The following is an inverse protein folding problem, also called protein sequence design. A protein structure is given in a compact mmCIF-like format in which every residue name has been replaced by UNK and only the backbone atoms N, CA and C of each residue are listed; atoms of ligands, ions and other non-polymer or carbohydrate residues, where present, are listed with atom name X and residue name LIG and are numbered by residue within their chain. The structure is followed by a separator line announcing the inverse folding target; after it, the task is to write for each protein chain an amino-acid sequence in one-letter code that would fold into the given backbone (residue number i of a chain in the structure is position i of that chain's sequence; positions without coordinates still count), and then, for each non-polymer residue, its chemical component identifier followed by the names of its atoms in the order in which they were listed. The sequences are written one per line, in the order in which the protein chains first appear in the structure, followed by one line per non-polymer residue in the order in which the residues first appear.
data_IF_674927180838
#
_entry.id   IF_674927180838
#
_cell.length_a   1.000
_cell.length_b   1.000
_cell.length_c   1.000
_cell.angle_alpha   90.00
_cell.angle_beta   90.00
_cell.angle_gamma   90.00
#
_symmetry.space_group_name_H-M   'P 1'
#
loop_
_entity.id
_entity.type
_entity.pdbx_description
1 polymer ?
#
# COMPACT_ATOMS: atom_id res chain seq x y z
N UNK A 1 8.52 -20.25 -10.38
CA UNK A 1 9.67 -21.40 -10.72
C UNK A 1 9.45 -22.05 -9.58
N UNK A 2 9.52 -23.35 -10.65
CA UNK A 2 9.21 -24.97 -10.02
C UNK A 2 10.70 -25.44 -10.23
N UNK A 3 11.08 -25.80 -9.47
CA UNK A 3 12.54 -26.49 -9.08
C UNK A 3 12.82 -28.42 -9.33
N UNK A 4 13.19 -28.66 -10.47
CA UNK A 4 13.37 -29.93 -10.56
C UNK A 4 14.36 -30.44 -9.30
N UNK A 5 13.81 -30.71 -8.04
CA UNK A 5 15.25 -31.20 -7.00
C UNK A 5 14.71 -32.40 -6.42
N UNK A 6 15.41 -33.14 -5.43
CA UNK A 6 15.27 -34.15 -4.67
C UNK A 6 14.52 -33.41 -3.18
N UNK A 7 14.16 -34.43 -2.96
CA UNK A 7 12.46 -34.48 -1.49
C UNK A 7 13.48 -33.36 -0.31
N UNK A 8 15.32 -33.32 -0.41
CA UNK A 8 15.49 -32.55 1.00
C UNK A 8 16.47 -30.97 0.40
N UNK A 9 16.13 -31.04 -1.03
CA UNK A 9 16.80 -29.71 -1.50
C UNK A 9 15.71 -28.66 -1.15
N UNK A 10 16.43 -27.73 -0.73
CA UNK A 10 15.26 -26.08 -0.21
C UNK A 10 16.23 -25.22 -1.46
N UNK A 11 16.06 -24.88 -2.48
CA UNK A 11 16.06 -23.24 -3.03
C UNK A 11 15.56 -22.44 -2.79
N UNK A 12 15.75 -21.77 -2.20
CA UNK A 12 15.68 -20.23 -1.81
C UNK A 12 15.90 -19.53 -3.00
N UNK A 13 15.11 -19.52 -3.97
CA UNK A 13 15.05 -18.68 -4.78
C UNK A 13 14.92 -17.06 -4.31
N UNK A 14 16.00 -16.56 -4.51
CA UNK A 14 15.59 -14.58 -4.27
C UNK A 14 14.90 -13.96 -5.92
N UNK A 15 14.09 -13.17 -6.02
CA UNK A 15 13.55 -12.55 -6.21
C UNK A 15 14.37 -10.87 -6.37
N UNK A 16 15.08 -10.36 -7.29
CA UNK A 16 15.58 -8.94 -7.12
C UNK A 16 14.38 -8.13 -8.50
N UNK A 17 13.09 -7.97 -8.28
CA UNK A 17 12.37 -7.12 -9.34
C UNK A 17 13.14 -5.74 -10.12
N UNK A 18 14.13 -5.26 -9.48
CA UNK A 18 15.02 -3.71 -9.54
C UNK A 18 16.33 -4.21 -9.25
N UNK A 19 17.38 -3.48 -10.61
CA UNK A 19 18.60 -3.85 -9.99
C UNK A 19 18.90 -2.64 -11.49
N UNK A 20 20.21 -1.82 -10.85
CA UNK A 20 21.12 -0.88 -11.29
C UNK A 20 21.05 -1.32 -12.80
N UNK A 21 20.31 -0.84 -14.11
CA UNK A 21 20.97 -1.57 -15.13
C UNK A 21 22.03 -0.25 -15.84
N UNK A 22 22.75 0.60 -14.78
CA UNK A 22 23.69 1.74 -15.62
C UNK A 22 24.67 0.68 -15.28
N UNK A 23 25.27 0.25 -14.16
CA UNK A 23 26.18 -1.01 -14.13
C UNK A 23 26.35 -2.26 -14.56
N UNK A 24 27.63 -2.76 -15.37
CA UNK A 24 27.69 -3.69 -15.67
C UNK A 24 27.57 -5.13 -14.98
N UNK A 25 27.30 -4.55 -13.59
CA UNK A 25 27.42 -5.45 -12.29
C UNK A 25 27.29 -5.06 -11.14
N UNK A 26 26.36 -5.50 -10.28
CA UNK A 26 25.86 -4.97 -9.12
C UNK A 26 26.13 -5.84 -7.74
N UNK A 27 26.45 -5.66 -6.54
CA UNK A 27 26.86 -5.79 -5.18
C UNK A 27 25.96 -6.11 -4.61
N UNK A 28 25.95 -7.53 -3.95
CA UNK A 28 24.85 -7.34 -3.13
C UNK A 28 25.90 -8.37 -1.63
N UNK A 29 25.68 -7.65 -0.85
CA UNK A 29 26.32 -7.82 0.41
C UNK A 29 25.35 -9.02 1.63
N UNK A 30 25.55 -10.43 2.05
CA UNK A 30 25.13 -10.90 3.00
C UNK A 30 25.06 -10.96 4.52
N UNK A 31 23.88 -10.49 5.43
CA UNK A 31 24.04 -9.79 6.64
C UNK A 31 23.39 -11.05 7.41
N UNK A 32 24.49 -11.19 8.24
CA UNK A 32 24.02 -12.49 9.17
C UNK A 32 23.53 -11.75 10.58
N UNK A 33 22.33 -12.78 11.45
CA UNK A 33 21.91 -12.63 12.43
C UNK A 33 22.92 -13.60 13.45
N UNK A 34 23.83 -12.80 14.37
CA UNK A 34 24.42 -13.90 15.60
C UNK A 34 22.90 -13.64 16.43
N UNK A 35 23.65 -15.15 17.08
CA UNK A 35 22.88 -15.38 18.64
C UNK A 35 22.02 -14.87 19.87
N UNK A 36 23.45 -13.28 19.75
CA UNK A 36 22.91 -12.22 20.43
C UNK A 36 21.62 -10.72 19.91
N UNK A 37 21.44 -11.13 18.14
CA UNK A 37 20.40 -10.49 17.48
C UNK A 37 21.54 -9.42 16.72
N UNK A 38 22.79 -9.29 16.82
CA UNK A 38 23.38 -8.29 16.22
C UNK A 38 23.32 -8.94 14.63
N UNK A 39 23.23 -7.89 13.97
CA UNK A 39 23.63 -7.79 11.85
C UNK A 39 25.59 -8.01 12.23
N UNK A 40 25.65 -8.67 11.36
CA UNK A 40 27.23 -8.58 10.55
C UNK A 40 27.23 -9.38 9.31
N UNK A 41 28.30 -7.96 8.62
CA UNK A 41 28.49 -8.68 7.27
C UNK A 41 29.18 -9.54 6.91
N UNK A 42 28.71 -10.44 6.50
CA UNK A 42 29.36 -12.09 5.66
C UNK A 42 29.89 -11.68 5.04
N UNK A 43 29.51 -10.92 4.09
CA UNK A 43 30.78 -10.65 2.83
C UNK A 43 29.84 -10.20 1.50
N UNK A 44 30.50 -9.42 0.90
CA UNK A 44 29.92 -8.65 -0.55
C UNK A 44 30.17 -9.72 -1.72
N UNK A 45 29.04 -9.70 -2.72
CA UNK A 45 29.28 -10.93 -3.69
C UNK A 45 29.07 -9.85 -5.16
N UNK A 46 29.71 -9.39 -6.31
CA UNK A 46 29.71 -9.37 -7.57
C UNK A 46 28.02 -10.32 -8.32
N UNK A 47 27.37 -9.54 -8.69
CA UNK A 47 26.82 -10.20 -9.77
C UNK A 47 26.94 -9.40 -11.10
N UNK A 48 26.75 -10.19 -12.16
CA UNK A 48 26.86 -9.62 -13.25
C UNK A 48 25.43 -8.98 -13.69
N UNK A 49 25.57 -7.70 -14.04
CA UNK A 49 23.94 -6.83 -14.35
C UNK A 49 23.56 -8.10 -15.67
N UNK A 50 22.44 -8.50 -15.36
CA UNK A 50 22.09 -9.68 -16.32
C UNK A 50 21.39 -8.93 -17.54
N UNK A 51 20.16 -7.75 -17.74
CA UNK A 51 20.28 -6.82 -18.41
C UNK A 51 20.53 -5.11 -18.53
N UNK A 52 22.18 -5.32 -18.63
CA UNK A 52 22.87 -3.52 -18.43
C UNK A 52 22.55 -3.00 -19.70
N UNK A 53 21.89 -1.34 -19.41
CA UNK A 53 21.29 -0.75 -20.52
C UNK A 53 22.96 0.11 -20.95
N UNK A 54 22.95 0.43 -22.36
CA UNK A 54 23.85 1.14 -22.65
C UNK A 54 24.15 2.62 -22.07
N UNK A 55 25.09 2.76 -21.97
CA UNK A 55 25.50 4.84 -21.15
C UNK A 55 24.73 5.22 -21.95
N UNK A 56 24.46 5.89 -22.81
CA UNK A 56 23.56 6.80 -23.91
C UNK A 56 21.79 6.02 -23.03
N UNK A 57 21.58 5.71 -22.56
CA UNK A 57 20.16 5.43 -22.33
C UNK A 57 19.68 6.57 -21.47
N UNK A 58 18.26 7.29 -21.90
CA UNK A 58 17.65 8.61 -21.19
C UNK A 58 17.71 8.54 -19.99
N UNK A 59 17.96 9.80 -19.40
CA UNK A 59 18.28 9.99 -18.35
C UNK A 59 16.78 11.16 -17.87
N UNK A 60 16.64 10.72 -16.52
CA UNK A 60 15.52 11.87 -16.20
C UNK A 60 16.59 13.23 -15.59
N UNK A 61 15.77 14.59 -15.36
CA UNK A 61 16.37 15.14 -15.31
C UNK A 61 15.27 16.15 -14.24
N UNK A 62 15.97 16.08 -12.81
CA UNK A 62 14.77 16.03 -11.37
C UNK A 62 14.26 18.12 -11.91
N UNK A 63 13.65 18.27 -11.70
CA UNK A 63 12.74 19.32 -11.12
C UNK A 63 13.25 19.83 -9.43
N UNK A 64 13.71 20.92 -8.90
CA UNK A 64 14.13 21.52 -7.48
C UNK A 64 12.82 21.17 -6.54
N UNK A 65 12.91 20.76 -5.76
CA UNK A 65 12.03 20.96 -4.36
C UNK A 65 12.06 22.19 -3.71
N UNK A 66 10.80 22.41 -3.11
CA UNK A 66 9.39 21.99 -3.62
C UNK A 66 8.70 21.78 -4.74
N UNK A 67 8.74 20.62 -4.74
CA UNK A 67 7.34 20.66 -6.31
C UNK A 67 6.20 20.07 -6.17
N UNK A 68 5.25 21.53 -7.36
CA UNK A 68 3.70 21.42 -7.06
C UNK A 68 3.16 21.24 -8.08
N UNK A 69 2.26 19.99 -7.71
CA UNK A 69 1.40 19.27 -8.83
C UNK A 69 -0.15 19.63 -8.12
N UNK A 70 -1.24 19.60 -9.28
CA UNK A 70 -2.17 19.92 -8.90
C UNK A 70 -3.21 19.08 -9.76
N UNK A 71 -4.18 18.49 -9.19
CA UNK A 71 -5.02 17.90 -9.83
C UNK A 71 -6.40 18.60 -9.18
N UNK A 72 -7.45 18.87 -9.99
CA UNK A 72 -8.35 19.54 -10.04
C UNK A 72 -8.21 20.61 -8.65
N UNK A 73 -8.87 20.83 -7.55
CA UNK A 73 -8.81 21.79 -7.09
C UNK A 73 -7.56 21.27 -5.91
N UNK A 74 -7.00 20.67 -5.55
CA UNK A 74 -6.30 19.88 -4.69
C UNK A 74 -4.36 20.33 -5.36
N UNK A 75 -3.87 20.82 -4.68
CA UNK A 75 -2.78 21.11 -4.94
C UNK A 75 -1.59 20.30 -4.15
N UNK A 76 -0.91 19.17 -4.56
CA UNK A 76 0.00 18.17 -3.86
C UNK A 76 1.49 18.41 -4.22
N UNK A 77 2.37 18.99 -3.06
CA UNK A 77 3.69 19.39 -2.58
C UNK A 77 4.55 19.00 -2.46
N UNK A 78 5.34 18.02 -3.26
CA UNK A 78 6.60 17.35 -2.67
C UNK A 78 7.26 18.28 -1.99
N UNK A 79 7.68 18.14 -0.44
CA UNK A 79 8.40 19.23 -0.07
C UNK A 79 10.01 18.17 0.36
N UNK A 80 9.83 16.74 0.99
CA UNK A 80 11.27 16.06 1.03
C UNK A 80 10.94 14.84 0.83
N UNK A 81 12.56 14.29 -0.11
CA UNK A 81 12.23 12.71 -0.76
C UNK A 81 13.56 12.58 -0.25
N UNK A 82 13.88 11.54 0.30
CA UNK A 82 14.96 11.12 1.17
C UNK A 82 14.77 9.49 1.09
N UNK A 83 16.52 8.69 0.48
CA UNK A 83 16.32 7.46 0.42
C UNK A 83 18.07 6.97 1.13
N UNK A 84 17.65 5.82 1.52
CA UNK A 84 19.35 5.49 2.61
C UNK A 84 18.83 5.45 3.93
N UNK A 85 17.16 5.89 4.48
CA UNK A 85 17.43 5.99 5.67
C UNK A 85 17.14 4.65 6.60
N UNK A 86 18.13 4.35 7.41
CA UNK A 86 18.01 3.25 8.17
C UNK A 86 16.96 2.92 8.72
N UNK A 87 16.46 1.57 8.88
CA UNK A 87 15.33 1.38 9.33
C UNK A 87 15.21 1.48 10.60
N UNK A 88 14.64 1.67 11.59
CA UNK A 88 14.67 2.07 13.28
C UNK A 88 14.53 3.42 13.82
N UNK A 89 14.02 3.48 14.90
CA UNK A 89 13.93 4.53 15.72
C UNK A 89 15.52 4.77 16.83
N UNK A 90 15.98 3.88 16.83
CA UNK A 90 17.38 4.22 17.63
C UNK A 90 18.38 4.62 17.07
N UNK A 91 19.00 5.58 17.41
CA UNK A 91 19.88 5.88 16.82
C UNK A 91 21.09 4.92 16.56
N UNK A 92 21.58 4.85 15.43
CA UNK A 92 22.64 3.35 15.46
C UNK A 92 23.61 3.61 16.36
N UNK A 93 24.37 2.66 17.41
CA UNK A 93 25.20 2.31 17.74
C UNK A 93 26.19 1.97 17.16
N UNK A 94 26.73 2.88 16.47
CA UNK A 94 27.85 2.35 15.25
C UNK A 94 27.16 1.10 13.99
N UNK A 95 26.21 0.59 13.99
CA UNK A 95 25.65 -0.40 12.97
C UNK A 95 24.69 -0.12 12.50
N UNK A 96 24.61 1.09 11.84
CA UNK A 96 23.77 1.92 10.72
C UNK A 96 23.34 1.36 9.68
N UNK A 97 24.69 1.00 9.15
CA UNK A 97 24.99 0.52 7.92
C UNK A 97 24.34 -0.81 7.37
N UNK A 98 24.53 -1.82 8.34
CA UNK A 98 23.97 -3.14 8.33
C UNK A 98 22.41 -2.80 8.56
N UNK A 99 21.95 -2.31 9.06
CA UNK A 99 20.52 -1.93 9.08
C UNK A 99 19.69 -1.91 7.81
N UNK A 100 18.35 -2.40 7.15
CA UNK A 100 17.49 -2.29 6.22
C UNK A 100 17.55 -0.95 5.78
N UNK A 101 17.70 -0.53 5.32
CA UNK A 101 17.32 1.00 4.43
C UNK A 101 15.88 0.82 4.08
N UNK A 102 15.60 2.60 4.33
CA UNK A 102 14.28 3.04 4.42
C UNK A 102 14.02 4.50 3.03
N UNK A 103 13.13 4.39 2.34
CA UNK A 103 12.41 5.73 1.43
C UNK A 103 12.08 6.59 2.47
N UNK A 104 12.02 7.63 2.19
CA UNK A 104 10.92 8.92 3.15
C UNK A 104 10.46 9.86 1.73
N UNK A 105 8.89 10.12 2.02
CA UNK A 105 8.28 10.80 1.26
C UNK A 105 8.17 12.00 2.17
N UNK A 106 7.87 13.67 1.66
CA UNK A 106 7.06 14.10 2.96
C UNK A 106 6.12 15.20 1.58
N UNK A 107 5.01 14.99 1.72
CA UNK A 107 3.93 15.94 0.84
C UNK A 107 3.26 16.53 1.81
N UNK A 108 2.76 17.64 1.15
CA UNK A 108 1.94 18.87 1.61
C UNK A 108 0.72 18.98 0.73
N UNK A 109 -0.49 19.14 1.22
CA UNK A 109 -1.93 19.01 0.49
C UNK A 109 -2.49 20.40 1.10
N UNK A 110 -2.75 21.36 -0.62
CA UNK A 110 -3.54 22.74 -0.32
C UNK A 110 -4.79 22.45 -1.37
N UNK A 111 -6.31 22.66 -0.40
CA UNK A 111 -7.36 22.02 -1.55
C UNK A 111 -7.88 23.37 -1.58
N UNK A 112 -8.49 23.74 -1.70
CA UNK A 112 -9.31 25.54 -2.40
C UNK A 112 -8.11 26.80 -1.86
N UNK A 113 -6.91 26.24 -2.60
CA UNK A 113 -5.68 27.32 -1.93
C UNK A 113 -5.32 26.99 -0.59
N UNK A 114 -6.16 26.41 0.84
CA UNK A 114 -6.15 26.92 2.09
C UNK A 114 -5.03 24.78 2.15
N UNK A 115 -4.26 25.62 3.30
CA UNK A 115 -3.64 23.70 3.94
C UNK A 115 -4.42 22.55 4.25
N UNK A 116 -4.32 21.72 4.24
CA UNK A 116 -5.40 20.88 4.22
C UNK A 116 -4.39 19.23 4.72
N UNK A 117 -4.90 18.86 5.75
CA UNK A 117 -4.33 17.62 6.29
C UNK A 117 -5.06 16.55 6.04
N UNK A 118 -6.32 16.64 5.50
CA UNK A 118 -7.33 15.40 5.25
C UNK A 118 -7.24 14.14 3.97
N UNK A 119 -6.10 14.99 3.52
CA UNK A 119 -5.62 14.00 2.85
C UNK A 119 -4.04 13.27 2.94
N UNK A 120 -4.09 11.76 2.33
CA UNK A 120 -3.05 10.75 2.49
C UNK A 120 -2.83 10.32 1.23
N UNK A 121 -1.36 10.07 1.30
CA UNK A 121 -1.55 9.12 0.19
C UNK A 121 -2.24 7.45 0.42
N UNK A 122 -2.26 7.51 -1.04
CA UNK A 122 -3.12 6.05 -1.26
C UNK A 122 -2.35 4.68 -2.11
N UNK A 123 -1.47 5.51 -2.84
CA UNK A 123 -0.61 4.43 -4.07
C UNK A 123 0.64 5.42 -4.48
N UNK A 124 1.75 4.74 -4.60
CA UNK A 124 3.37 4.82 -5.06
C UNK A 124 3.93 4.76 -5.86
N UNK A 125 4.24 4.63 -6.96
CA UNK A 125 4.34 4.00 -8.37
C UNK A 125 6.17 4.90 -8.10
N UNK A 126 7.51 4.24 -8.00
CA UNK A 126 8.77 4.92 -8.22
C UNK A 126 9.25 4.43 -9.37
N UNK A 127 9.67 4.66 -10.56
CA UNK A 127 10.48 4.58 -11.55
C UNK A 127 11.66 5.09 -11.99
N UNK A 128 12.77 4.27 -12.45
CA UNK A 128 14.13 5.09 -12.78
C UNK A 128 13.83 5.41 -14.64
N UNK A 129 14.69 5.81 -15.01
CA UNK A 129 14.52 6.39 -16.52
C UNK A 129 14.92 4.69 -17.49
N UNK A 130 15.97 3.55 -16.70
CA UNK A 130 15.52 2.28 -17.46
C UNK A 130 15.01 1.66 -17.41
N UNK A 131 13.20 2.03 -16.70
CA UNK A 131 12.41 1.47 -17.09
C UNK A 131 12.41 -0.26 -15.58
N UNK A 132 13.01 0.58 -14.98
CA UNK A 132 12.67 -0.58 -13.81
C UNK A 132 11.35 0.46 -12.72
N UNK A 133 10.59 -0.32 -11.89
CA UNK A 133 9.14 0.10 -11.69
C UNK A 133 9.58 -0.68 -10.06
N UNK A 134 8.74 0.06 -8.88
CA UNK A 134 8.90 -0.49 -7.65
C UNK A 134 7.44 0.24 -7.19
N UNK A 135 6.74 -0.76 -6.59
CA UNK A 135 5.25 -0.29 -6.03
C UNK A 135 5.65 -0.95 -4.33
N UNK A 136 5.73 0.26 -3.37
CA UNK A 136 5.48 -0.10 -2.32
C UNK A 136 4.30 -0.45 -2.09
N UNK A 137 4.19 -1.79 -0.91
CA UNK A 137 2.54 -1.65 -0.61
C UNK A 137 2.64 -1.22 0.67
N UNK A 138 1.15 -0.98 0.95
CA UNK A 138 0.16 -0.36 1.78
C UNK A 138 -0.47 -0.98 2.61
N UNK A 139 -0.22 -1.14 3.61
CA UNK A 139 -1.55 -1.48 4.64
C UNK A 139 -1.50 -0.54 5.30
N UNK A 140 -2.80 -0.23 4.77
CA UNK A 140 -3.67 0.97 5.81
C UNK A 140 -4.53 0.50 6.94
N UNK A 141 -4.58 -0.50 6.96
CA UNK A 141 -5.67 -1.93 8.17
C UNK A 141 -4.60 -1.55 9.31
N UNK A 142 -3.26 -2.39 8.80
CA UNK A 142 -1.89 -2.72 9.46
C UNK A 142 -0.74 -2.60 9.18
N UNK A 143 -0.34 -1.32 9.70
CA UNK A 143 0.68 -0.61 9.17
C UNK A 143 2.22 -1.31 9.31
N UNK A 144 2.86 -2.00 8.74
CA UNK A 144 4.30 -2.92 9.24
C UNK A 144 5.03 -1.82 10.10
N UNK A 145 5.86 -2.32 10.65
CA UNK A 145 6.53 -1.80 11.87
C UNK A 145 7.56 -0.61 11.61
N UNK A 146 8.13 -0.99 9.96
CA UNK A 146 8.91 -0.25 8.92
C UNK A 146 7.85 0.25 8.01
N UNK A 147 7.15 0.41 7.78
CA UNK A 147 6.26 1.16 6.78
C UNK A 147 5.23 1.89 7.68
N UNK A 148 4.89 3.30 7.52
CA UNK A 148 4.09 4.48 8.59
C UNK A 148 3.80 5.55 7.45
N UNK A 149 2.63 5.33 6.93
CA UNK A 149 1.63 6.54 6.42
C UNK A 149 0.90 7.59 7.05
N UNK A 150 1.57 8.31 7.65
CA UNK A 150 0.85 9.53 8.36
C UNK A 150 0.59 10.79 7.79
N UNK A 151 -0.29 11.15 7.15
CA UNK A 151 -0.70 12.22 6.26
C UNK A 151 -0.30 12.29 5.23
N UNK A 152 0.81 13.46 5.12
CA UNK A 152 1.71 13.51 4.04
C UNK A 152 2.89 13.04 4.15
N UNK A 153 3.07 12.44 5.52
CA UNK A 153 4.44 11.58 5.70
C UNK A 153 4.41 10.29 5.12
N UNK A 154 5.14 9.62 3.83
CA UNK A 154 5.71 8.05 4.09
C UNK A 154 6.90 7.93 3.81
N UNK A 155 7.36 6.87 4.97
CA UNK A 155 8.51 5.65 5.18
C UNK A 155 8.54 4.43 4.31
N UNK A 156 8.82 4.12 3.69
CA UNK A 156 8.58 3.07 3.00
C UNK A 156 10.19 1.92 2.83
N UNK A 157 9.84 0.86 3.05
CA UNK A 157 11.20 -0.15 2.82
C UNK A 157 12.03 0.01 1.60
N UNK A 158 13.46 -0.46 1.66
CA UNK A 158 13.76 -0.25 0.17
C UNK A 158 14.30 0.97 0.14
N UNK A 159 15.64 1.00 -0.47
CA UNK A 159 16.56 2.23 -1.28
C UNK A 159 16.55 2.65 -2.26
N UNK A 160 16.72 3.87 -2.62
CA UNK A 160 16.85 3.88 -4.15
C UNK A 160 18.28 3.93 -4.67
N UNK A 161 18.82 3.67 -5.77
CA UNK A 161 20.05 4.01 -6.15
C UNK A 161 20.38 5.17 -6.78
N UNK A 162 21.37 5.17 -5.67
CA UNK A 162 22.35 6.95 -5.78
C UNK A 162 22.62 7.36 -7.55
N UNK A 163 23.28 6.32 -8.35
CA UNK A 163 23.33 6.29 -9.64
C UNK A 163 22.48 6.92 -10.94
N UNK A 164 21.00 6.86 -9.97
CA UNK A 164 19.84 7.53 -11.00
C UNK A 164 19.68 8.87 -10.95
N UNK A 165 19.68 10.38 -11.79
CA UNK A 165 19.53 11.69 -11.84
C UNK A 165 18.45 11.96 -11.18
N UNK A 166 17.46 11.00 -11.49
CA UNK A 166 16.11 11.37 -11.08
C UNK A 166 15.35 9.87 -10.98
N UNK A 167 14.14 10.19 -10.11
CA UNK A 167 13.22 9.24 -10.08
C UNK A 167 11.82 9.87 -10.54
N UNK A 168 11.18 9.07 -11.32
CA UNK A 168 9.45 9.51 -11.63
C UNK A 168 8.89 8.70 -10.60
N UNK A 169 8.06 9.80 -9.71
CA UNK A 169 6.74 9.24 -8.65
C UNK A 169 5.10 9.22 -9.23
N UNK A 170 4.96 7.92 -9.39
CA UNK A 170 3.51 8.63 -9.79
C UNK A 170 2.64 8.21 -8.43
N UNK A 171 2.37 9.61 -7.76
CA UNK A 171 1.56 9.48 -6.48
C UNK A 171 -0.06 9.59 -6.51
N UNK A 172 -1.14 8.60 -6.17
CA UNK A 172 -2.09 8.71 -6.31
C UNK A 172 -2.35 9.10 -4.48
N UNK A 173 -3.08 9.47 -4.56
CA UNK A 173 -3.60 10.57 -3.43
C UNK A 173 -5.24 10.45 -2.80
N UNK A 174 -5.78 10.25 -2.07
CA UNK A 174 -7.31 10.75 -1.29
C UNK A 174 -7.84 11.37 -0.04
N UNK A 175 -8.66 11.70 0.09
CA UNK A 175 -9.23 12.58 1.14
C UNK A 175 -9.51 11.01 1.94
N UNK A 176 -9.30 11.56 3.32
CA UNK A 176 -9.21 10.19 4.37
C UNK A 176 -10.41 10.98 5.93
N UNK A 177 -10.47 11.80 5.55
CA UNK A 177 -11.62 12.35 6.29
C UNK A 177 -11.96 14.11 6.07
N UNK A 178 -13.13 14.24 6.47
CA UNK A 178 -14.51 15.67 6.52
C UNK A 178 -14.75 14.98 4.97
N UNK A 179 -15.28 13.97 4.65
CA UNK A 179 -15.55 13.95 3.55
C UNK A 179 -16.88 14.51 2.98
N UNK A 180 -17.23 14.31 1.89
CA UNK A 180 -18.81 15.53 1.68
C UNK A 180 -19.43 14.77 1.30
N UNK A 181 -20.90 15.39 1.96
CA UNK A 181 -22.15 14.48 1.60
C UNK A 181 -22.28 13.07 0.36
N UNK A 182 -21.91 14.13 -0.54
CA UNK A 182 -22.07 12.91 -1.53
C UNK A 182 -20.85 11.71 -1.58
N UNK A 183 -19.88 12.04 -1.08
CA UNK A 183 -18.85 10.76 -0.94
C UNK A 183 -19.13 9.89 0.20
N UNK A 184 -20.07 10.26 1.05
CA UNK A 184 -20.25 9.22 2.23
C UNK A 184 -21.77 8.72 2.14
N UNK A 185 -21.73 7.56 1.92
CA UNK A 185 -22.96 6.32 2.31
C UNK A 185 -23.18 5.30 3.59
N UNK A 186 -23.90 5.66 4.21
CA UNK A 186 -24.57 4.76 5.09
C UNK A 186 -25.54 3.20 4.80
N UNK A 187 -25.20 2.04 4.44
CA UNK A 187 -26.25 1.30 4.06
C UNK A 187 -26.49 0.66 4.76
N UNK A 188 -27.99 0.30 4.91
CA UNK A 188 -28.61 -0.56 6.23
C UNK A 188 -28.18 -1.70 6.93
N UNK A 189 -27.99 -1.70 8.23
CA UNK A 189 -27.18 -2.83 8.99
C UNK A 189 -27.30 -4.13 8.42
N UNK A 190 -26.40 -4.44 8.19
CA UNK A 190 -25.71 -5.82 7.74
C UNK A 190 -26.40 -6.88 8.85
N UNK A 191 -27.16 -8.26 9.12
CA UNK A 191 -27.38 -8.80 9.68
C UNK A 191 -25.75 -10.02 9.52
N UNK A 192 -25.74 -10.19 10.88
CA UNK A 192 -24.60 -11.01 11.53
C UNK A 192 -24.98 -12.26 11.49
N UNK A 193 -25.91 -12.81 11.94
CA UNK A 193 -26.56 -13.88 12.12
C UNK A 193 -27.46 -14.72 11.20
N UNK A 194 -26.71 -14.37 10.12
CA UNK A 194 -26.82 -15.12 8.52
C UNK A 194 -26.56 -16.94 8.62
N UNK A 195 -26.54 -17.61 9.78
CA UNK A 195 -26.70 -18.92 9.83
C UNK A 195 -25.12 -19.20 8.70
N UNK A 196 -24.87 -20.59 8.75
CA UNK A 196 -23.42 -20.98 7.56
C UNK A 196 -24.12 -20.68 6.24
N UNK A 197 -24.40 -19.57 5.80
CA UNK A 197 -25.16 -19.54 4.67
C UNK A 197 -24.65 -18.07 3.98
N UNK A 198 -24.17 -17.78 2.87
CA UNK A 198 -24.07 -17.24 2.21
C UNK A 198 -25.59 -16.25 1.62
N UNK A 199 -25.26 -14.30 2.32
CA UNK A 199 -26.15 -13.77 2.46
C UNK A 199 -25.99 -12.58 1.14
N UNK A 200 -26.63 -12.65 0.30
CA UNK A 200 -27.11 -11.36 -1.11
C UNK A 200 -27.57 -10.36 -0.08
N UNK A 201 -26.85 -8.93 -0.53
CA UNK A 201 -27.65 -7.76 0.69
C UNK A 201 -28.08 -6.48 -0.74
N UNK A 202 -27.54 -6.57 -1.98
CA UNK A 202 -28.39 -5.71 -3.07
C UNK A 202 -28.21 -4.41 -2.99
N UNK A 203 -27.67 -3.89 -1.70
CA UNK A 203 -27.27 -2.43 -1.66
C UNK A 203 -26.77 -1.73 -2.46
N UNK A 204 -26.81 -0.76 -3.12
CA UNK A 204 -26.14 0.48 -4.46
C UNK A 204 -26.12 1.71 -3.50
N UNK A 205 -25.06 1.92 -4.18
CA UNK A 205 -24.88 3.83 -3.73
C UNK A 205 -24.14 4.21 -5.42
N UNK A 206 -24.92 5.50 -5.27
CA UNK A 206 -24.54 6.39 -6.18
C UNK A 206 -23.19 6.92 -5.65
N UNK A 207 -21.95 7.18 -6.82
CA UNK A 207 -20.82 7.98 -6.24
C UNK A 207 -20.16 8.47 -7.86
N UNK A 208 -20.54 9.42 -8.38
CA UNK A 208 -20.26 9.94 -9.49
C UNK A 208 -21.30 9.71 -10.61
N UNK A 209 -20.07 9.37 -11.38
CA UNK A 209 -20.97 8.59 -12.74
C UNK A 209 -21.07 7.45 -12.69
N UNK A 210 -20.76 6.74 -11.82
CA UNK A 210 -20.58 5.14 -11.16
C UNK A 210 -21.46 4.51 -9.96
N UNK A 211 -21.43 3.30 -9.40
CA UNK A 211 -22.01 3.02 -8.84
C UNK A 211 -21.03 1.81 -7.86
N UNK A 212 -21.20 1.68 -6.75
CA UNK A 212 -20.93 0.66 -5.74
C UNK A 212 -21.71 -0.28 -4.84
N UNK A 213 -21.78 -1.86 -5.12
CA UNK A 213 -22.63 -2.48 -4.54
C UNK A 213 -22.04 -2.91 -3.44
N UNK A 214 -22.62 -3.36 -2.48
CA UNK A 214 -22.91 -4.20 -1.35
C UNK A 214 -23.38 -5.71 -1.98
N UNK A 215 -22.61 -6.78 -2.75
CA UNK A 215 -23.16 -7.44 -3.28
C UNK A 215 -23.19 -8.73 -1.71
N UNK A 216 -22.88 -8.76 -1.21
CA UNK A 216 -23.27 -10.43 -0.29
C UNK A 216 -22.19 -10.05 1.06
N UNK A 217 -22.80 -10.91 1.80
CA UNK A 217 -22.14 -10.90 3.49
C UNK A 217 -21.77 -12.51 3.48
N UNK A 218 -20.45 -12.89 3.88
CA UNK A 218 -20.25 -14.10 4.09
C UNK A 218 -19.74 -14.53 5.45
N UNK A 219 -20.69 -15.01 6.16
CA UNK A 219 -19.95 -15.82 7.65
C UNK A 219 -18.57 -16.55 7.75
N UNK A 220 -18.05 -15.91 9.02
CA UNK A 220 -16.92 -16.76 9.11
C UNK A 220 -16.72 -18.55 8.71
N UNK A 221 -16.10 -18.98 8.34
CA UNK A 221 -15.25 -20.54 7.77
C UNK A 221 -15.93 -20.85 6.82
N UNK A 222 -17.01 -20.25 6.14
CA UNK A 222 -17.89 -20.56 5.23
C UNK A 222 -17.09 -20.08 3.56
N UNK A 223 -16.82 -21.37 2.83
CA UNK A 223 -15.88 -20.87 1.47
C UNK A 223 -17.02 -20.32 0.55
N UNK A 224 -17.21 -19.66 0.11
CA UNK A 224 -17.54 -19.32 -1.00
C UNK A 224 -17.65 -20.07 -2.47
N UNK A 225 -18.69 -20.54 -3.18
CA UNK A 225 -18.29 -21.63 -4.36
C UNK A 225 -18.46 -20.81 -5.88
N UNK A 226 -18.49 -19.89 -5.45
CA UNK A 226 -19.07 -18.90 -7.04
C UNK A 226 -17.47 -17.54 -6.98
N UNK A 227 -18.30 -16.86 -8.10
CA UNK A 227 -16.84 -16.07 -8.75
C UNK A 227 -16.03 -15.04 -7.19
N UNK A 228 -17.13 -15.00 -5.93
CA UNK A 228 -16.37 -14.75 -5.02
C UNK A 228 -14.98 -15.34 -4.01
N UNK A 229 -15.18 -16.61 -4.23
CA UNK A 229 -14.24 -17.78 -3.66
C UNK A 229 -12.87 -16.97 -3.09
N UNK A 230 -12.50 -16.73 -4.02
CA UNK A 230 -10.40 -15.83 -3.61
C UNK A 230 -10.52 -14.53 -2.99
N UNK A 231 -11.83 -13.50 -3.26
CA UNK A 231 -12.13 -12.69 -3.29
C UNK A 231 -12.69 -12.60 -1.44
N UNK A 232 -13.36 -12.98 -1.12
CA UNK A 232 -14.24 -13.24 0.10
C UNK A 232 -13.78 -14.01 1.32
N UNK A 233 -12.38 -15.19 1.32
CA UNK A 233 -12.02 -15.83 1.22
C UNK A 233 -10.78 -15.04 2.67
N UNK A 234 -11.30 -16.03 4.14
CA UNK A 234 -10.06 -15.45 4.94
C UNK A 234 -9.08 -16.31 5.05
N UNK A 235 -7.78 -15.91 5.20
CA UNK A 235 -6.99 -16.73 5.31
C UNK A 235 -5.94 -16.69 6.70
N UNK A 236 -6.31 -16.00 7.60
CA UNK A 236 -5.86 -15.70 9.17
C UNK A 236 -6.58 -16.88 9.68
N UNK A 237 -6.18 -17.11 11.11
CA UNK A 237 -6.88 -18.09 12.43
C UNK A 237 -7.56 -17.79 12.65
N UNK A 238 -8.01 -16.60 12.74
CA UNK A 238 -8.89 -15.93 13.40
C UNK A 238 -10.63 -16.82 12.59
N UNK A 239 -11.43 -16.79 13.71
CA UNK A 239 -12.67 -17.68 13.26
C UNK A 239 -13.85 -16.69 13.35
N UNK A 240 -13.86 -15.71 13.78
CA UNK A 240 -14.98 -14.65 13.95
C UNK A 240 -15.16 -13.54 13.18
N UNK A 241 -14.32 -13.85 11.51
CA UNK A 241 -14.22 -12.90 10.81
C UNK A 241 -15.13 -12.91 9.45
N UNK A 242 -16.06 -11.90 9.10
CA UNK A 242 -17.02 -11.89 8.41
C UNK A 242 -16.38 -11.16 6.89
N UNK A 243 -16.71 -11.46 6.02
CA UNK A 243 -16.81 -10.73 4.69
C UNK A 243 -17.59 -10.44 4.07
N UNK A 244 -17.93 -8.90 3.64
CA UNK A 244 -18.79 -8.19 2.91
C UNK A 244 -17.98 -7.94 1.53
N UNK A 245 -18.56 -8.68 0.76
CA UNK A 245 -18.23 -8.33 -1.04
C UNK A 245 -18.79 -7.30 -1.48
N UNK A 246 -17.99 -6.41 -2.10
CA UNK A 246 -17.99 -5.24 -2.74
C UNK A 246 -17.72 -5.86 -4.38
N UNK A 247 -18.96 -5.40 -4.90
CA UNK A 247 -18.52 -4.91 -6.34
C UNK A 247 -18.54 -3.66 -7.18
N UNK A 248 -17.71 -2.85 -8.36
CA UNK A 248 -17.87 -2.09 -8.74
C UNK A 248 -18.92 -2.23 -10.34
N UNK A 249 -19.89 -2.36 -10.61
CA UNK A 249 -20.38 -2.70 -11.92
C UNK A 249 -19.59 -2.27 -12.95
N UNK A 250 -19.17 -0.96 -12.91
CA UNK A 250 -18.75 -0.27 -14.45
C UNK A 250 -17.40 0.10 -13.56
N UNK A 251 -15.88 -0.04 -14.13
CA UNK A 251 -14.90 0.52 -13.80
C UNK A 251 -14.61 2.06 -13.25
N UNK A 252 -14.12 2.29 -12.04
CA UNK A 252 -14.46 3.16 -11.30
C UNK A 252 -12.81 3.73 -11.12
N UNK A 253 -12.19 4.03 -12.24
CA UNK A 253 -10.59 4.13 -11.40
C UNK A 253 -10.26 5.29 -11.15
N UNK A 254 -10.87 6.22 -10.77
CA UNK A 254 -10.55 7.88 -10.29
C UNK A 254 -11.52 7.49 -8.98
N UNK A 255 -11.70 6.67 -8.07
CA UNK A 255 -12.72 6.61 -6.79
C UNK A 255 -12.06 4.97 -6.14
N UNK A 256 -12.10 5.63 -5.14
CA UNK A 256 -11.95 4.58 -3.71
C UNK A 256 -12.91 4.12 -2.89
N UNK A 257 -12.96 3.05 -2.34
CA UNK A 257 -14.15 2.83 -1.01
C UNK A 257 -13.44 2.65 -0.02
N UNK A 258 -13.76 3.43 0.97
CA UNK A 258 -13.00 3.50 2.17
C UNK A 258 -13.86 3.14 3.44
N UNK A 259 -13.44 2.79 4.44
CA UNK A 259 -14.23 2.65 5.67
C UNK A 259 -14.19 3.49 6.53
N UNK A 260 -15.35 4.59 6.65
CA UNK A 260 -15.35 5.41 7.29
C UNK A 260 -15.10 4.72 9.22
N UNK A 261 -16.31 4.05 8.92
CA UNK A 261 -16.61 3.74 10.80
C UNK A 261 -17.34 1.65 10.40
N UNK A 262 -17.36 1.37 11.56
CA UNK A 262 -18.00 0.14 11.29
C UNK A 262 -18.08 -0.05 13.08
N UNK A 263 -19.57 -0.36 13.44
CA UNK A 263 -19.77 -0.43 14.45
C UNK A 263 -20.89 -1.43 14.91
N UNK A 264 -21.39 -2.26 15.85
CA UNK A 264 -22.33 -3.21 16.37
C UNK A 264 -23.52 -2.52 16.09
N UNK A 265 -24.80 -3.34 16.57
CA UNK A 265 -25.59 -2.94 17.40
C UNK A 265 -25.41 -2.77 18.91
N UNK A 266 -24.58 -2.46 19.25
CA UNK A 266 -24.66 -2.21 20.62
C UNK A 266 -23.55 -0.89 20.90
N UNK A 267 -23.05 -0.26 19.39
CA UNK A 267 -22.48 0.64 19.45
C UNK A 267 -20.86 0.62 19.14
N UNK A 268 -20.31 -0.47 19.60
CA UNK A 268 -18.78 -0.86 19.67
C UNK A 268 -18.50 -1.00 18.50
N UNK A 269 -17.27 -0.50 18.32
CA UNK A 269 -16.53 -0.24 17.04
C UNK A 269 -15.78 -1.81 16.56
N UNK A 270 -16.14 -1.83 15.23
CA UNK A 270 -15.72 -3.25 14.60
C UNK A 270 -14.45 -3.12 14.29
N UNK A 271 -13.74 -3.59 14.41
CA UNK A 271 -12.09 -3.62 13.36
C UNK A 271 -12.33 -4.08 12.09
N UNK A 272 -11.78 -3.40 11.20
CA UNK A 272 -11.27 -4.39 10.20
C UNK A 272 -10.43 -4.95 9.63
N UNK A 273 -10.32 -6.30 9.49
CA UNK A 273 -9.15 -6.60 9.80
C UNK A 273 -7.79 -6.67 8.02
N UNK A 274 -8.65 -6.85 7.21
CA UNK A 274 -8.31 -6.44 6.05
C UNK A 274 -9.26 -5.61 4.89
N UNK A 275 -9.00 -4.91 3.99
CA UNK A 275 -9.40 -4.57 3.06
C UNK A 275 -8.69 -5.40 1.32
N UNK A 276 -9.47 -6.21 0.78
CA UNK A 276 -8.81 -6.97 -0.45
C UNK A 276 -9.44 -6.41 -1.11
N UNK A 277 -8.03 -6.41 -2.30
CA UNK A 277 -8.42 -6.07 -3.54
C UNK A 277 -8.86 -4.34 -4.21
N UNK A 278 -8.32 -3.85 -2.86
CA UNK A 278 -9.21 -2.33 -3.23
C UNK A 278 -9.12 -1.52 -4.30
N UNK A 279 -7.97 -1.91 -5.41
CA UNK A 279 -7.51 -1.52 -6.94
C UNK A 279 -8.54 -2.22 -7.73
N UNK A 280 -9.13 -3.60 -7.23
CA UNK A 280 -10.07 -4.23 -8.14
C UNK A 280 -11.55 -3.91 -8.10
N UNK A 281 -12.24 -4.01 -9.41
CA UNK A 281 -13.81 -3.99 -9.46
C UNK A 281 -14.06 -5.32 -8.32
N UNK A 282 -13.80 -6.05 -7.56
CA UNK A 282 -14.79 -7.55 -6.79
C UNK A 282 -13.45 -6.81 -5.52
N UNK A 283 -14.27 -6.70 -4.71
CA UNK A 283 -13.32 -6.24 -3.38
C UNK A 283 -14.12 -6.97 -2.46
N UNK A 284 -13.39 -7.51 -1.15
CA UNK A 284 -14.17 -7.85 0.02
C UNK A 284 -13.93 -6.52 1.24
N UNK A 285 -14.14 -6.43 2.27
CA UNK A 285 -13.97 -5.36 3.52
C UNK A 285 -14.49 -6.81 4.57
N UNK A 286 -13.51 -7.27 5.39
CA UNK A 286 -12.99 -8.13 6.15
C UNK A 286 -12.95 -7.38 8.03
N UNK A 287 -14.11 -8.01 8.39
CA UNK A 287 -14.39 -7.45 9.75
C UNK A 287 -14.27 -8.51 10.99
N UNK A 288 -14.47 -8.16 11.96
CA UNK A 288 -14.20 -8.81 13.04
C UNK A 288 -15.17 -8.70 14.15
N UNK A 289 -16.77 -8.68 14.53
CA UNK A 289 -17.19 -8.22 15.26
C UNK A 289 -17.34 -9.15 16.48
N UNK A 290 -17.73 -8.73 17.85
CA UNK A 290 -17.43 -9.70 18.86
C UNK A 290 -18.75 -10.82 18.68
N UNK A 291 -18.57 -11.41 19.67
CA UNK A 291 -19.80 -12.84 19.10
C UNK A 291 -20.48 -12.87 19.59
N UNK A 292 -21.29 -11.70 20.42
CA UNK A 292 -22.37 -11.15 20.64
C UNK A 292 -22.93 -10.34 20.03
N UNK A 293 -22.33 -9.76 18.33
CA UNK A 293 -22.77 -8.60 17.84
C UNK A 293 -24.18 -9.17 16.56
N UNK A 294 -24.84 -8.58 16.62
CA UNK A 294 -25.99 -9.41 15.72
C UNK A 294 -26.25 -8.69 14.10
N UNK A 295 -25.51 -7.29 14.19
CA UNK A 295 -25.79 -6.24 13.36
C UNK A 295 -24.19 -6.12 13.02
N UNK A 296 -24.00 -5.64 11.40
CA UNK A 296 -22.67 -4.77 11.60
C UNK A 296 -23.41 -3.49 10.61
N UNK A 297 -23.04 -2.28 11.32
CA UNK A 297 -23.51 -0.88 10.35
C UNK A 297 -22.33 -0.20 10.19
N UNK A 298 -22.81 0.01 8.90
CA UNK A 298 -21.00 0.46 7.92
C UNK A 298 -21.28 1.78 7.47
N UNK A 299 -20.03 2.87 7.93
CA UNK A 299 -20.10 4.30 7.01
C UNK A 299 -18.76 4.03 6.49
N UNK A 300 -19.29 4.54 4.74
CA UNK A 300 -18.43 4.19 3.99
C UNK A 300 -18.19 5.74 2.85
N UNK A 301 -17.21 5.82 2.73
CA UNK A 301 -16.73 7.23 1.64
C UNK A 301 -16.45 6.65 0.50
N UNK A 302 -16.65 7.54 -0.68
CA UNK A 302 -15.73 6.82 -2.43
C UNK A 302 -15.43 8.16 -2.64
N UNK A 303 -14.57 8.72 -1.97
CA UNK A 303 -13.66 9.83 -2.02
C UNK A 303 -12.68 10.03 -3.95
N UNK A 304 -12.92 11.10 -4.28
CA UNK A 304 -12.51 10.99 -5.43
C UNK A 304 -10.02 10.96 -5.63
N UNK A 305 -9.95 10.01 -6.14
CA UNK A 305 -8.59 9.72 -6.21
C UNK A 305 -7.35 11.14 -6.90
N UNK A 306 -6.78 11.71 -6.59
CA UNK A 306 -6.18 12.80 -7.22
C UNK A 306 -4.93 11.93 -7.46
N UNK A 307 -4.25 11.93 -8.96
CA UNK A 307 -3.23 11.40 -9.22
C UNK A 307 -2.06 13.15 -9.83
N UNK A 308 -0.78 12.73 -9.63
CA UNK A 308 0.09 13.62 -9.62
C UNK A 308 1.43 12.77 -10.24
N UNK A 309 2.59 13.35 -10.71
CA UNK A 309 3.53 13.19 -10.95
C UNK A 309 4.44 13.59 -10.41
N UNK A 310 5.74 13.34 -10.33
CA UNK A 310 7.04 14.15 -9.66
C UNK A 310 7.77 13.63 -10.54
N UNK A 311 9.16 14.26 -10.50
CA UNK A 311 10.64 13.93 -11.09
C UNK A 311 11.69 14.43 -9.99
N UNK A 312 11.99 13.76 -9.41
CA UNK A 312 12.95 14.07 -8.23
C UNK A 312 14.03 13.47 -7.86
N UNK A 313 14.78 14.02 -7.33
CA UNK A 313 16.16 13.57 -6.92
C UNK A 313 16.33 13.48 -5.58
N UNK A 314 16.49 12.05 -4.91
CA UNK A 314 16.26 12.21 -3.65
C UNK A 314 17.82 12.11 -3.29
N UNK A 315 17.59 12.89 -1.84
CA UNK A 315 18.91 13.35 -1.04
C UNK A 315 19.24 11.28 -0.63
N UNK A 316 20.30 11.16 -0.55
CA UNK A 316 20.91 9.91 0.28
C UNK A 316 21.54 10.26 1.09
N UNK A 317 21.18 9.91 2.18
CA UNK A 317 21.57 9.45 3.73
C UNK A 317 23.06 9.06 3.73
N UNK A 318 24.13 9.69 4.25
CA UNK A 318 25.48 9.16 3.91
C UNK A 318 25.59 8.04 4.97
N UNK A 319 26.34 7.20 4.01
CA UNK A 319 26.93 6.02 4.56
C UNK A 319 28.24 6.70 5.50
N UNK A 320 28.09 6.31 6.92
CA UNK A 320 28.96 6.53 8.04
C UNK A 320 30.61 5.66 7.53
#
# INVERSE_FOLDING_TARGET
AGTLGFAAEVVNIWNVRAFNRRSKAFEVEWIGRQGDGSLVSIGPFAIANPVPVPSDHPQFHPEPLPQHKSSGNLVVTLEGFVSGIPAGDREPSGKGDLLPKTTRLELAFNENQNPSTNYRLQRLIVSDATGNRWQPYFDHARPRSNERVDGGTAILPGALWPSEQAWKLEVEVLRHEYFAPEELWAPPPLPLDAGPRYLPLGHQFAAGSGSIQLANLVPPGLIASNQWQWTVRYWGNESNVFAVGVQFPEPMPNRRLLVVEATDDSGRAVPLVEHRGADHPQQALLFRPEPDATQLQLRLAVPELHRVEFLARPEFHPRK
#
